data_IF_550711850416
#
_entry.id   IF_550711850416
#
_cell.length_a   1.000
_cell.length_b   1.000
_cell.length_c   1.000
_cell.angle_alpha   90.00
_cell.angle_beta   90.00
_cell.angle_gamma   90.00
#
_symmetry.space_group_name_H-M   'P 1'
#
loop_
_entity.id
_entity.type
_entity.pdbx_description
1 polymer ?
#
# COMPACT_ATOMS: atom_id res chain seq x y z
N UNK A 1 -18.04 -27.43 28.57
CA UNK A 1 -16.78 -27.56 28.73
C UNK A 1 -15.54 -28.83 27.76
N UNK A 2 -16.26 -30.39 27.78
CA UNK A 2 -15.82 -31.17 26.89
C UNK A 2 -15.30 -30.67 25.37
N UNK A 3 -16.15 -29.66 25.21
CA UNK A 3 -17.12 -29.23 23.72
C UNK A 3 -15.22 -27.85 23.40
N UNK A 4 -15.57 -27.67 24.80
CA UNK A 4 -13.85 -26.35 24.09
C UNK A 4 -12.72 -27.19 24.41
N UNK A 5 -12.34 -27.89 25.11
CA UNK A 5 -11.52 -29.17 24.88
C UNK A 5 -11.18 -29.64 23.64
N UNK A 6 -12.23 -30.58 23.20
CA UNK A 6 -12.30 -30.28 21.64
C UNK A 6 -12.47 -29.67 20.61
N UNK A 7 -12.53 -28.58 21.18
CA UNK A 7 -12.09 -27.46 19.66
C UNK A 7 -10.65 -27.10 19.76
N UNK A 8 -10.37 -26.87 20.48
CA UNK A 8 -8.67 -26.52 21.08
C UNK A 8 -7.64 -27.74 20.54
N UNK A 9 -8.16 -29.03 20.91
CA UNK A 9 -7.59 -29.97 20.32
C UNK A 9 -7.56 -29.80 19.02
N UNK A 10 -8.34 -29.41 18.11
CA UNK A 10 -8.42 -29.53 16.24
C UNK A 10 -8.28 -28.50 16.03
N UNK A 11 -7.19 -27.45 16.51
CA UNK A 11 -6.50 -26.24 16.37
C UNK A 11 -5.51 -27.06 15.68
N UNK A 12 -5.40 -26.83 14.02
CA UNK A 12 -4.20 -27.30 13.47
C UNK A 12 -2.79 -26.45 13.68
N UNK A 13 -1.94 -26.78 13.57
CA UNK A 13 -0.11 -25.99 13.93
C UNK A 13 -0.19 -25.15 12.85
N UNK A 14 -0.22 -23.83 13.32
CA UNK A 14 -0.19 -22.28 12.75
C UNK A 14 -1.63 -21.85 12.40
N UNK A 15 -2.85 -22.64 12.83
CA UNK A 15 -4.14 -21.82 13.09
C UNK A 15 -4.30 -21.60 14.03
N UNK A 16 -5.27 -20.91 14.06
CA UNK A 16 -6.07 -19.87 15.60
C UNK A 16 -7.74 -19.89 15.68
N UNK A 17 -8.22 -20.44 17.06
CA UNK A 17 -9.59 -20.29 16.92
C UNK A 17 -10.09 -19.24 17.93
N UNK A 18 -10.93 -18.12 17.24
CA UNK A 18 -11.36 -17.36 17.88
C UNK A 18 -12.59 -17.59 18.68
N UNK A 19 -12.85 -17.85 20.60
CA UNK A 19 -14.08 -17.91 21.13
C UNK A 19 -15.16 -17.11 20.60
N UNK A 20 -16.10 -16.80 20.54
CA UNK A 20 -17.25 -15.91 20.72
C UNK A 20 -17.15 -14.63 21.90
N UNK A 21 -17.49 -13.49 21.64
CA UNK A 21 -17.20 -12.73 22.67
C UNK A 21 -18.57 -13.02 24.11
N UNK A 22 -19.29 -13.36 23.91
CA UNK A 22 -20.43 -14.39 24.73
C UNK A 22 -20.19 -15.33 25.57
N UNK A 23 -18.82 -15.32 26.02
CA UNK A 23 -18.10 -16.78 26.75
C UNK A 23 -18.24 -15.95 27.95
N UNK A 24 -18.32 -16.26 28.88
CA UNK A 24 -18.51 -16.04 30.53
C UNK A 24 -17.01 -15.62 31.03
N UNK A 25 -16.97 -15.21 31.95
CA UNK A 25 -14.96 -15.29 32.52
C UNK A 25 -14.66 -16.56 33.42
N UNK A 26 -15.67 -17.54 33.90
CA UNK A 26 -15.14 -18.77 33.95
C UNK A 26 -15.09 -19.64 32.80
N UNK A 27 -15.22 -19.43 31.87
CA UNK A 27 -15.21 -20.25 30.58
C UNK A 27 -13.65 -19.59 29.89
N UNK A 28 -13.49 -18.36 30.10
CA UNK A 28 -12.86 -17.45 29.62
C UNK A 28 -11.38 -17.96 30.20
N UNK A 29 -11.55 -17.88 31.32
CA UNK A 29 -10.26 -18.49 32.39
C UNK A 29 -9.87 -20.36 32.40
N UNK A 30 -10.72 -21.07 32.30
CA UNK A 30 -10.91 -22.38 31.71
C UNK A 30 -10.07 -22.93 29.91
N UNK A 31 -10.62 -21.51 29.55
CA UNK A 31 -9.81 -21.96 28.11
C UNK A 31 -8.18 -21.35 27.82
N UNK A 32 -8.38 -20.60 28.86
CA UNK A 32 -6.23 -20.13 28.87
C UNK A 32 -5.78 -21.24 29.91
N UNK A 33 -6.62 -21.79 30.84
CA UNK A 33 -6.12 -23.01 31.51
C UNK A 33 -6.07 -24.35 30.34
N UNK A 34 -6.93 -24.53 29.50
CA UNK A 34 -6.90 -25.86 29.17
C UNK A 34 -5.56 -25.81 28.05
N UNK A 35 -5.77 -23.94 27.01
CA UNK A 35 -4.75 -23.56 25.98
C UNK A 35 -3.64 -24.01 26.65
N UNK A 36 -3.01 -23.72 28.07
CA UNK A 36 -1.83 -24.06 27.93
C UNK A 36 -1.40 -25.30 28.32
N UNK A 37 -2.38 -26.00 28.66
CA UNK A 37 -2.06 -27.59 28.83
C UNK A 37 -1.95 -28.00 27.37
N UNK A 38 -2.51 -28.16 26.70
CA UNK A 38 -2.30 -28.25 25.04
C UNK A 38 -1.07 -27.68 24.19
N UNK A 39 -0.21 -26.82 25.28
CA UNK A 39 0.69 -25.58 24.27
C UNK A 39 0.32 -24.73 23.60
N UNK A 40 -0.77 -24.64 23.24
CA UNK A 40 -1.58 -23.33 23.01
C UNK A 40 -1.54 -22.20 23.32
N UNK A 41 -0.90 -20.86 22.84
CA UNK A 41 -1.03 -19.78 22.90
C UNK A 41 -2.35 -19.08 23.10
N UNK A 42 -2.69 -18.18 24.39
CA UNK A 42 -3.97 -17.50 24.65
C UNK A 42 -3.96 -16.19 24.67
N UNK A 43 -4.90 -15.58 23.98
CA UNK A 43 -5.10 -14.15 24.46
C UNK A 43 -6.29 -14.05 24.51
N UNK A 44 -6.46 -12.32 25.44
CA UNK A 44 -7.80 -12.04 24.95
C UNK A 44 -8.08 -10.74 24.35
N UNK A 45 -8.53 -10.90 23.31
CA UNK A 45 -8.41 -9.67 22.08
C UNK A 45 -9.86 -8.82 22.60
N UNK A 46 -9.85 -7.66 21.78
CA UNK A 46 -11.20 -6.81 22.23
C UNK A 46 -11.55 -5.80 22.84
N UNK A 47 -12.30 -5.09 22.88
CA UNK A 47 -12.83 -4.22 23.96
C UNK A 47 -14.05 -4.39 24.32
N UNK A 48 -14.84 -4.41 25.65
CA UNK A 48 -16.24 -4.61 26.05
C UNK A 48 -16.97 -5.62 25.99
N UNK A 49 -17.94 -5.06 24.47
CA UNK A 49 -19.12 -6.12 24.20
C UNK A 49 -18.09 -7.19 22.86
N UNK A 50 -17.05 -6.51 22.50
CA UNK A 50 -16.68 -7.84 21.65
C UNK A 50 -15.13 -8.14 21.65
N UNK A 51 -14.92 -8.25 23.50
CA UNK A 51 -14.13 -9.06 24.01
C UNK A 51 -14.04 -10.38 23.73
N UNK A 52 -13.62 -10.75 22.94
CA UNK A 52 -13.37 -12.67 22.45
C UNK A 52 -11.88 -12.85 23.27
N UNK A 53 -11.86 -14.59 23.34
CA UNK A 53 -10.47 -15.25 23.76
C UNK A 53 -10.18 -15.70 22.12
N UNK A 54 -8.71 -16.30 21.24
CA UNK A 54 -8.15 -16.39 20.69
C UNK A 54 -7.17 -17.17 21.22
N UNK A 55 -7.80 -18.39 20.74
CA UNK A 55 -6.00 -19.39 21.17
C UNK A 55 -5.43 -19.80 19.89
N UNK A 56 -4.14 -20.12 19.65
CA UNK A 56 -3.39 -20.34 18.63
C UNK A 56 -2.38 -20.77 19.35
N UNK A 57 -2.13 -22.14 17.91
CA UNK A 57 -1.62 -23.26 18.05
C UNK A 57 -0.02 -22.76 17.21
N UNK A 58 0.76 -22.82 17.81
CA UNK A 58 1.87 -21.76 17.64
C UNK A 58 2.83 -22.89 17.50
N UNK A 59 3.07 -23.64 18.09
CA UNK A 59 4.39 -24.97 18.39
C UNK A 59 5.47 -24.11 19.39
N UNK A 60 6.60 -24.00 18.64
CA UNK A 60 7.42 -23.43 19.13
C UNK A 60 7.70 -21.73 18.86
N UNK A 61 6.92 -21.25 17.81
CA UNK A 61 6.78 -20.16 17.74
C UNK A 61 7.23 -18.77 18.50
N UNK A 62 6.36 -18.82 19.50
CA UNK A 62 5.70 -17.81 20.35
C UNK A 62 7.21 -18.00 21.40
N UNK A 63 7.73 -18.60 21.43
CA UNK A 63 8.68 -19.17 22.75
C UNK A 63 9.98 -18.76 21.73
N UNK A 64 10.23 -19.51 20.53
CA UNK A 64 11.33 -19.15 20.04
C UNK A 64 11.73 -17.04 19.44
N UNK A 65 10.19 -16.41 19.14
CA UNK A 65 10.68 -15.40 19.01
C UNK A 65 10.40 -14.07 20.24
N UNK A 66 9.64 -14.70 21.40
CA UNK A 66 9.85 -13.98 22.32
C UNK A 66 11.49 -14.19 23.01
N UNK A 67 12.21 -15.09 22.90
CA UNK A 67 13.35 -15.30 23.05
C UNK A 67 14.07 -14.79 22.25
N UNK A 68 13.91 -14.18 20.77
CA UNK A 68 14.53 -13.76 20.29
C UNK A 68 14.82 -12.29 20.48
N UNK A 69 13.17 -11.17 20.95
CA UNK A 69 13.15 -9.65 21.65
C UNK A 69 13.53 -9.61 22.67
N UNK A 70 13.95 -10.62 23.36
CA UNK A 70 14.11 -10.52 24.80
C UNK A 70 15.85 -10.47 24.53
N UNK A 71 16.54 -11.09 23.80
CA UNK A 71 18.09 -10.50 23.63
C UNK A 71 18.51 -9.45 22.22
N UNK A 72 17.41 -8.73 22.09
CA UNK A 72 17.41 -7.63 21.01
C UNK A 72 18.23 -5.95 22.20
N UNK A 73 19.07 -5.89 21.12
CA UNK A 73 19.45 -4.64 22.28
C UNK A 73 19.03 -3.96 22.04
N UNK A 74 19.20 -2.48 22.78
CA UNK A 74 18.88 -1.36 22.60
C UNK A 74 19.70 -0.57 21.50
N UNK A 75 18.83 0.17 20.72
CA UNK A 75 19.01 0.43 19.39
C UNK A 75 19.15 -0.54 18.26
N UNK A 76 18.76 -1.78 18.71
CA UNK A 76 18.92 -2.57 17.57
C UNK A 76 17.48 -3.22 16.89
N UNK A 77 17.47 -3.24 15.94
CA UNK A 77 16.46 -4.21 14.87
C UNK A 77 16.14 -5.28 14.49
N UNK A 78 15.09 -5.84 14.20
CA UNK A 78 14.56 -7.65 14.07
C UNK A 78 13.69 -7.49 12.70
N UNK A 79 14.10 -8.48 12.04
CA UNK A 79 12.97 -8.09 10.49
C UNK A 79 12.85 -9.38 10.50
N UNK A 80 11.83 -9.94 10.31
CA UNK A 80 10.86 -11.32 10.20
C UNK A 80 9.90 -11.54 9.08
N UNK A 81 10.14 -12.62 8.35
CA UNK A 81 9.90 -12.21 6.74
C UNK A 81 8.81 -13.50 6.63
N UNK A 82 8.27 -13.76 5.30
CA UNK A 82 7.96 -14.72 5.20
C UNK A 82 6.80 -15.60 6.72
N UNK A 83 6.19 -14.73 7.20
CA UNK A 83 4.73 -14.99 8.15
C UNK A 83 4.04 -15.12 7.64
N UNK A 84 2.75 -16.01 8.22
CA UNK A 84 1.74 -16.03 8.04
C UNK A 84 0.69 -15.10 8.94
N UNK A 85 -0.38 -14.49 8.16
CA UNK A 85 -1.17 -13.35 9.36
C UNK A 85 -0.96 -13.75 10.63
N UNK A 86 -1.15 -14.63 11.14
CA UNK A 86 -1.49 -15.26 12.43
C UNK A 86 0.29 -15.11 12.93
N UNK A 87 1.43 -15.48 12.47
CA UNK A 87 2.25 -15.62 13.22
C UNK A 87 3.05 -13.80 13.32
N UNK A 88 2.08 -12.97 12.06
CA UNK A 88 2.73 -11.67 12.18
C UNK A 88 1.88 -10.68 12.96
N UNK A 89 0.59 -11.19 13.34
CA UNK A 89 0.18 -11.16 14.67
C UNK A 89 0.78 -11.15 16.20
N UNK A 90 1.17 -12.32 16.13
CA UNK A 90 1.83 -13.01 17.18
C UNK A 90 3.15 -12.23 17.35
N UNK A 91 4.01 -11.45 16.53
CA UNK A 91 5.32 -10.78 16.68
C UNK A 91 4.63 -9.61 17.19
N UNK A 92 3.58 -8.83 16.61
CA UNK A 92 3.66 -7.33 16.92
C UNK A 92 2.64 -7.50 18.48
N UNK A 93 2.13 -8.67 19.02
CA UNK A 93 1.46 -8.90 19.94
C UNK A 93 3.11 -9.08 21.27
N UNK A 94 3.94 -9.53 20.81
CA UNK A 94 4.82 -9.90 21.58
C UNK A 94 5.67 -8.90 22.13
N UNK A 95 5.50 -8.02 20.82
CA UNK A 95 6.81 -6.32 20.72
C UNK A 95 6.13 -5.94 21.25
N UNK A 96 4.55 -5.44 21.15
CA UNK A 96 4.27 -5.01 22.58
C UNK A 96 3.78 -5.21 23.85
N UNK A 97 3.69 -5.94 24.43
CA UNK A 97 3.95 -6.53 25.46
C UNK A 97 5.65 -6.64 26.22
N UNK A 98 6.69 -6.48 25.22
CA UNK A 98 7.94 -6.07 25.51
C UNK A 98 8.41 -4.74 25.74
N UNK A 99 7.13 -3.53 24.80
CA UNK A 99 7.47 -2.42 25.02
C UNK A 99 8.15 -1.82 24.04
N UNK A 100 8.13 -2.89 22.79
CA UNK A 100 9.08 -3.09 21.44
C UNK A 100 8.28 -2.15 20.43
N UNK A 101 8.89 -1.63 18.90
CA UNK A 101 7.74 -0.74 18.15
C UNK A 101 7.47 -1.86 17.38
N UNK A 102 6.79 -2.21 16.71
CA UNK A 102 6.55 -2.91 15.39
C UNK A 102 5.58 -2.59 14.45
N UNK A 103 6.28 -3.12 13.21
CA UNK A 103 5.70 -2.15 12.04
C UNK A 103 5.34 -3.34 11.04
N UNK A 104 4.61 -3.22 10.22
CA UNK A 104 4.57 -3.80 8.72
C UNK A 104 4.99 -3.20 8.05
N UNK A 105 5.82 -4.03 7.48
CA UNK A 105 6.72 -2.80 6.03
C UNK A 105 6.23 -3.96 4.52
N UNK A 106 5.69 -3.17 3.75
CA UNK A 106 5.78 -4.47 2.33
C UNK A 106 7.22 -4.83 1.97
N UNK A 107 8.04 -6.21 2.07
CA UNK A 107 8.95 -6.23 1.64
C UNK A 107 8.91 -6.47 -0.09
N UNK A 108 10.50 -6.90 -0.04
CA UNK A 108 10.32 -7.38 -1.46
C UNK A 108 9.55 -8.70 -2.13
N UNK A 109 9.55 -9.19 -1.92
CA UNK A 109 8.81 -11.08 -1.73
C UNK A 109 7.39 -11.13 -1.33
N UNK A 110 7.54 -10.27 0.26
CA UNK A 110 6.49 -10.85 1.35
C UNK A 110 6.33 -9.64 2.45
N UNK A 111 5.35 -9.48 2.90
CA UNK A 111 4.83 -8.57 4.32
C UNK A 111 6.41 -8.96 5.11
N UNK A 112 6.90 -8.38 5.12
CA UNK A 112 7.97 -8.10 6.91
C UNK A 112 7.23 -7.40 8.25
N UNK A 113 7.55 -7.98 9.11
CA UNK A 113 7.17 -7.44 10.68
C UNK A 113 8.73 -7.03 10.90
N UNK A 114 9.23 -5.57 10.66
CA UNK A 114 10.44 -5.35 11.89
C UNK A 114 9.93 -4.49 12.94
N UNK A 115 10.92 -5.17 14.25
CA UNK A 115 10.42 -4.73 15.65
C UNK A 115 11.92 -4.08 16.53
N UNK A 116 11.48 -3.26 16.30
CA UNK A 116 12.77 -2.07 16.91
C UNK A 116 13.04 -2.04 18.77
N UNK A 117 13.90 -1.73 19.08
CA UNK A 117 13.97 -1.32 20.33
C UNK A 117 14.83 -0.11 20.43
N UNK A 118 13.95 0.71 20.96
CA UNK A 118 14.57 2.47 20.98
C UNK A 118 13.87 2.81 21.90
N UNK A 119 13.95 2.33 23.36
CA UNK A 119 13.05 3.20 24.44
C UNK A 119 12.88 4.27 24.47
N UNK A 120 14.39 5.03 24.73
CA UNK A 120 14.85 6.27 24.90
C UNK A 120 14.22 7.19 23.94
N UNK A 121 14.64 6.78 22.40
CA UNK A 121 13.96 7.49 21.26
C UNK A 121 12.12 7.85 21.43
N UNK A 122 11.54 6.33 21.40
CA UNK A 122 10.08 6.19 20.85
C UNK A 122 9.78 7.46 22.78
N UNK A 123 10.46 7.31 23.73
CA UNK A 123 9.77 7.76 25.17
C UNK A 123 9.93 9.58 24.46
N UNK A 124 10.95 10.04 23.90
CA UNK A 124 11.16 11.09 23.46
C UNK A 124 9.95 11.79 22.66
N UNK A 125 9.83 10.91 21.38
CA UNK A 125 8.99 11.28 20.77
C UNK A 125 7.57 11.07 20.91
N UNK A 126 7.37 9.67 21.27
CA UNK A 126 5.88 10.04 22.43
C UNK A 126 5.76 11.30 23.43
N UNK A 127 6.53 12.00 24.29
CA UNK A 127 6.32 12.70 25.15
C UNK A 127 5.76 14.24 23.62
N UNK A 128 6.80 14.16 22.20
CA UNK A 128 6.64 15.37 21.45
C UNK A 128 5.09 15.01 21.01
N UNK A 129 4.34 13.92 20.67
CA UNK A 129 3.12 13.66 20.03
C UNK A 129 2.52 13.46 21.07
N UNK A 130 2.36 13.58 22.24
CA UNK A 130 1.25 13.66 23.44
C UNK A 130 1.06 15.17 23.70
N UNK A 131 1.81 16.00 23.76
CA UNK A 131 2.19 17.22 23.65
C UNK A 131 1.66 18.26 22.54
N UNK A 132 0.94 17.42 21.80
CA UNK A 132 1.14 18.29 20.29
C UNK A 132 -0.76 18.41 20.17
N UNK A 133 -1.37 19.45 19.93
CA UNK A 133 -2.44 19.90 20.49
C UNK A 133 -3.08 20.35 18.95
N UNK A 134 -4.31 19.86 18.42
CA UNK A 134 -5.08 20.20 17.20
C UNK A 134 -4.54 20.94 16.34
N UNK A 135 -4.60 21.26 15.40
CA UNK A 135 -3.55 21.97 14.35
C UNK A 135 -2.84 22.17 14.80
N UNK A 136 -1.68 21.60 15.36
CA UNK A 136 -0.27 21.77 15.85
C UNK A 136 0.67 20.48 14.71
N UNK A 137 1.56 21.02 14.37
CA UNK A 137 2.34 20.04 13.49
C UNK A 137 3.71 20.15 14.46
N UNK A 138 5.07 19.04 14.52
CA UNK A 138 6.20 19.02 14.79
C UNK A 138 7.02 18.75 13.54
N UNK A 139 7.86 19.31 13.32
CA UNK A 139 9.18 18.11 12.52
C UNK A 139 10.43 17.54 13.27
N UNK A 140 10.76 16.54 12.65
CA UNK A 140 11.86 15.66 13.12
C UNK A 140 12.72 15.81 11.90
N UNK A 141 13.98 16.27 12.20
CA UNK A 141 14.99 16.47 11.45
C UNK A 141 16.60 15.65 11.40
N UNK A 142 17.17 14.73 10.85
CA UNK A 142 18.37 14.10 11.19
C UNK A 142 18.25 12.67 11.55
N UNK A 143 16.95 12.37 11.03
CA UNK A 143 16.56 11.04 11.37
C UNK A 143 17.16 10.12 10.65
N UNK A 144 17.87 8.83 11.19
CA UNK A 144 18.06 7.71 10.26
C UNK A 144 16.54 6.83 10.05
N UNK A 145 17.02 6.15 8.71
CA UNK A 145 16.20 5.43 8.71
C UNK A 145 14.73 4.44 9.21
N UNK A 146 15.80 4.01 10.56
CA UNK A 146 15.14 3.69 11.58
C UNK A 146 14.28 4.27 12.06
N UNK A 147 14.62 5.40 13.01
CA UNK A 147 14.35 6.46 13.91
C UNK A 147 12.87 7.31 13.07
N UNK A 148 13.15 7.38 11.72
CA UNK A 148 12.12 7.81 10.73
C UNK A 148 10.81 6.51 10.74
N UNK A 149 11.45 5.37 10.93
CA UNK A 149 10.04 4.09 10.49
C UNK A 149 9.48 4.35 12.12
N UNK A 150 10.20 3.96 12.94
CA UNK A 150 9.77 4.20 14.53
C UNK A 150 8.30 5.65 14.59
N UNK A 151 8.91 6.78 14.18
CA UNK A 151 8.32 8.12 14.53
C UNK A 151 7.22 7.81 13.68
N UNK A 152 6.90 7.05 12.33
CA UNK A 152 5.27 6.70 11.21
C UNK A 152 4.78 5.95 11.99
N UNK A 153 5.18 4.77 12.52
CA UNK A 153 5.06 4.24 13.52
C UNK A 153 3.77 4.52 14.78
N UNK A 154 4.86 5.22 15.86
CA UNK A 154 4.03 6.41 16.87
C UNK A 154 3.35 7.04 16.03
N UNK A 155 3.40 8.03 14.80
CA UNK A 155 2.11 8.59 14.38
C UNK A 155 0.82 8.19 13.91
N UNK A 156 1.20 6.64 13.56
CA UNK A 156 0.04 5.79 13.22
C UNK A 156 -0.57 5.78 14.31
N UNK A 157 0.04 4.98 15.35
CA UNK A 157 -0.60 4.37 16.75
C UNK A 157 -1.48 5.34 16.93
N UNK A 158 -0.66 6.75 17.40
CA UNK A 158 -1.31 7.70 17.58
C UNK A 158 -2.73 8.37 17.37
N UNK A 159 -3.28 8.23 15.46
CA UNK A 159 -4.00 8.57 14.63
C UNK A 159 -3.39 9.93 14.69
N UNK A 160 -1.88 9.93 14.42
CA UNK A 160 -2.12 11.19 13.61
C UNK A 160 -1.39 11.18 12.64
N UNK A 161 -1.25 12.40 11.64
CA UNK A 161 -1.29 13.01 10.01
C UNK A 161 0.59 12.89 9.89
N UNK A 162 0.91 12.00 9.04
CA UNK A 162 2.70 12.15 9.23
C UNK A 162 3.09 12.33 7.45
N UNK A 163 4.02 12.81 7.53
CA UNK A 163 4.73 13.09 5.98
C UNK A 163 6.21 13.29 5.66
N UNK A 164 6.47 12.31 5.34
CA UNK A 164 8.21 12.27 5.20
C UNK A 164 8.61 13.28 3.91
N UNK A 165 9.66 14.28 4.17
CA UNK A 165 9.96 14.99 2.64
C UNK A 165 11.63 15.38 2.91
N UNK A 166 12.07 15.50 1.78
CA UNK A 166 13.09 15.82 1.66
C UNK A 166 13.48 17.47 1.34
N UNK A 167 13.95 18.21 2.50
CA UNK A 167 14.75 19.44 2.35
C UNK A 167 16.52 19.38 1.76
N UNK A 168 16.26 19.81 0.74
CA UNK A 168 18.40 19.90 0.42
C UNK A 168 18.28 18.34 0.91
N UNK A 169 19.73 17.67 1.39
CA UNK A 169 20.33 17.04 1.66
C UNK A 169 19.57 15.98 2.98
N UNK A 170 18.68 16.82 4.00
CA UNK A 170 18.48 16.57 4.99
C UNK A 170 16.84 15.73 4.64
N UNK A 171 16.95 14.10 5.38
CA UNK A 171 15.53 13.88 5.28
C UNK A 171 14.62 14.30 6.21
N UNK A 172 13.78 14.80 6.35
CA UNK A 172 12.73 15.14 7.40
C UNK A 172 11.61 14.46 7.69
N UNK A 173 10.64 14.41 8.48
CA UNK A 173 9.36 13.99 8.43
C UNK A 173 8.54 14.88 9.77
N UNK A 174 7.71 15.43 9.48
CA UNK A 174 6.50 16.14 9.66
C UNK A 174 5.16 15.49 10.31
N UNK A 175 4.68 15.52 11.58
CA UNK A 175 3.58 14.72 12.37
C UNK A 175 2.84 15.49 12.78
N UNK A 176 1.34 15.64 12.88
CA UNK A 176 0.37 16.90 13.24
C UNK A 176 -0.45 16.09 13.54
N UNK A 177 -1.27 17.15 14.93
CA UNK A 177 -2.65 16.42 15.37
C UNK A 177 -3.95 17.60 14.11
N UNK A 178 -4.84 16.58 13.35
CA UNK A 178 -5.54 18.01 12.80
C UNK A 178 -6.64 17.01 13.02
N UNK A 179 -7.36 16.81 14.14
CA UNK A 179 -8.73 16.18 14.14
C UNK A 179 -10.18 16.78 14.09
N UNK A 180 -9.73 17.97 14.12
CA UNK A 180 -10.75 18.78 13.83
C UNK A 180 -11.11 19.03 12.28
N UNK A 181 -9.62 19.74 11.56
CA UNK A 181 -10.22 19.56 10.32
C UNK A 181 -9.91 18.28 9.70
N UNK A 182 -9.68 17.45 10.19
CA UNK A 182 -10.17 16.12 9.02
C UNK A 182 -11.27 15.64 9.64
N UNK A 183 -12.25 15.81 10.86
CA UNK A 183 -13.86 15.63 10.42
C UNK A 183 -14.48 17.03 9.29
N UNK A 184 -13.32 18.47 9.98
CA UNK A 184 -14.55 19.15 8.84
C UNK A 184 -14.39 18.90 7.46
N UNK A 185 -13.31 18.12 6.46
CA UNK A 185 -13.27 18.30 5.37
C UNK A 185 -13.72 16.63 5.54
N UNK A 186 -13.51 16.12 6.13
CA UNK A 186 -14.84 14.81 5.36
C UNK A 186 -16.32 15.46 5.61
N UNK A 187 -17.01 16.09 6.33
CA UNK A 187 -17.99 16.46 6.10
C UNK A 187 -18.54 16.98 4.91
N UNK A 188 -17.28 18.38 5.00
CA UNK A 188 -17.28 18.79 3.32
C UNK A 188 -17.37 18.06 1.92
N UNK A 189 -16.50 16.87 2.01
CA UNK A 189 -16.38 16.60 0.94
C UNK A 189 -17.48 15.30 0.65
N UNK A 190 -17.86 14.86 2.28
CA UNK A 190 -19.34 13.89 1.89
C UNK A 190 -21.00 14.40 1.44
N UNK A 191 -20.97 16.31 1.57
CA UNK A 191 -21.72 16.69 1.12
C UNK A 191 -21.35 17.19 0.05
N UNK A 192 -20.03 16.59 -0.67
CA UNK A 192 -19.92 17.47 -2.25
C UNK A 192 -20.81 16.28 -3.26
N UNK A 193 -21.67 17.39 -3.69
CA UNK A 193 -22.84 17.25 -5.31
C UNK A 193 -22.09 16.40 -5.96
N UNK A 194 -22.54 17.65 -7.35
CA UNK A 194 -21.56 17.43 -8.50
C UNK A 194 -20.42 17.97 -8.59
N UNK A 195 -20.03 18.43 -7.74
CA UNK A 195 -19.09 19.62 -7.55
C UNK A 195 -17.71 19.61 -7.51
N UNK A 196 -16.60 20.55 -7.87
CA UNK A 196 -15.36 20.24 -7.74
C UNK A 196 -15.27 20.73 -6.27
N UNK A 197 -14.22 20.63 -5.38
CA UNK A 197 -13.83 21.23 -3.96
C UNK A 197 -12.15 21.60 -4.41
N UNK A 198 -11.94 22.93 -4.25
CA UNK A 198 -11.09 23.39 -4.00
C UNK A 198 -10.36 24.10 -2.65
N UNK A 199 -8.96 23.28 -1.93
CA UNK A 199 -8.41 23.27 -1.00
C UNK A 199 -7.03 24.33 -1.23
N UNK A 200 -6.96 26.00 -0.96
CA UNK A 200 -5.81 26.44 -1.22
C UNK A 200 -4.57 26.55 -0.61
N UNK A 201 -3.65 27.10 -1.14
CA UNK A 201 -2.21 27.17 -1.04
C UNK A 201 -2.20 27.61 0.46
N UNK A 202 -3.07 27.81 1.30
CA UNK A 202 -2.45 27.89 2.97
C UNK A 202 -2.10 26.61 3.56
N UNK A 203 -2.73 25.52 2.81
CA UNK A 203 -2.51 24.22 3.49
C UNK A 203 -1.37 23.86 3.59
N UNK A 204 -0.86 23.50 5.09
CA UNK A 204 0.79 22.86 4.74
C UNK A 204 0.41 21.21 3.89
N UNK A 205 1.42 20.76 4.02
CA UNK A 205 1.51 19.33 3.21
C UNK A 205 0.83 18.45 4.20
N UNK A 206 0.95 18.49 5.15
CA UNK A 206 0.36 17.50 6.20
C UNK A 206 -0.96 18.01 5.65
N UNK A 207 -1.49 19.15 6.08
CA UNK A 207 -2.77 19.34 5.75
C UNK A 207 -3.55 18.97 4.34
N UNK A 208 -2.95 19.22 3.16
CA UNK A 208 -2.97 18.55 2.06
C UNK A 208 -3.49 16.85 1.95
N UNK A 209 -2.40 16.09 2.74
CA UNK A 209 -2.46 15.00 2.98
C UNK A 209 -3.80 14.13 3.92
N UNK A 210 -4.07 15.15 4.40
CA UNK A 210 -5.48 14.88 5.11
C UNK A 210 -6.72 15.00 4.01
N UNK A 211 -6.67 16.10 2.94
CA UNK A 211 -7.31 15.95 1.97
C UNK A 211 -7.75 14.88 1.72
N UNK A 212 -6.16 14.20 0.91
CA UNK A 212 -6.43 13.49 -0.13
C UNK A 212 -7.23 12.10 0.62
N UNK A 213 -6.47 12.09 2.05
CA UNK A 213 -6.93 10.56 2.55
C UNK A 213 -8.56 10.08 2.89
N UNK A 214 -8.58 11.40 2.75
CA UNK A 214 -10.48 11.56 3.42
C UNK A 214 -11.12 11.64 1.84
N UNK A 215 -10.80 12.44 0.75
CA UNK A 215 -11.00 11.39 -0.35
C UNK A 215 -10.85 10.25 -0.72
N UNK A 216 -9.98 9.67 -0.63
CA UNK A 216 -9.75 8.64 -1.12
C UNK A 216 -10.59 7.49 -0.62
N UNK A 217 -11.03 7.55 1.34
CA UNK A 217 -11.84 6.78 1.98
C UNK A 217 -13.21 6.89 1.39
N UNK A 218 -13.80 8.41 0.60
CA UNK A 218 -15.11 8.37 -0.09
C UNK A 218 -14.98 7.82 -1.56
N UNK A 219 -13.64 7.80 -2.27
CA UNK A 219 -13.82 7.00 -3.07
C UNK A 219 -13.89 8.10 -4.45
N UNK A 220 -13.20 9.64 -4.39
CA UNK A 220 -13.50 10.90 -4.93
C UNK A 220 -11.87 10.51 -5.50
N UNK A 221 -12.18 11.41 -6.85
CA UNK A 221 -10.85 11.89 -7.59
C UNK A 221 -10.04 12.57 -7.06
N UNK A 222 -8.67 13.27 -6.43
CA UNK A 222 -8.13 14.10 -6.11
C UNK A 222 -6.76 14.73 -6.72
N UNK A 223 -6.18 15.85 -6.85
CA UNK A 223 -4.90 16.02 -7.40
C UNK A 223 -4.51 17.30 -6.35
N UNK A 224 -3.28 17.44 -6.13
CA UNK A 224 -2.57 18.79 -6.09
C UNK A 224 -1.96 19.57 -7.17
N UNK A 225 -2.45 20.92 -7.10
CA UNK A 225 -2.23 21.27 -8.34
C UNK A 225 -1.61 22.49 -7.93
N UNK A 226 0.11 22.44 -8.34
CA UNK A 226 0.84 23.64 -8.39
C UNK A 226 0.67 24.66 -9.30
N UNK A 227 0.21 25.89 -8.83
CA UNK A 227 0.79 26.91 -9.73
C UNK A 227 1.08 28.10 -9.25
N UNK A 228 1.24 29.53 -9.96
CA UNK A 228 1.72 30.43 -9.66
C UNK A 228 1.07 31.37 -8.36
N UNK A 229 0.15 30.72 -7.93
CA UNK A 229 -1.00 30.84 -6.54
C UNK A 229 -0.35 29.78 -5.38
N UNK A 230 0.40 28.75 -5.71
CA UNK A 230 0.53 27.83 -4.43
C UNK A 230 0.60 26.87 -4.98
N UNK A 231 0.34 25.95 -3.70
CA UNK A 231 -0.02 24.69 -4.00
C UNK A 231 -1.43 24.17 -3.39
N UNK A 232 -2.72 24.27 -4.23
CA UNK A 232 -3.89 23.74 -4.03
C UNK A 232 -4.17 22.35 -3.89
N UNK A 233 -5.34 22.01 -3.44
CA UNK A 233 -5.93 20.66 -3.55
C UNK A 233 -7.50 20.74 -4.24
N UNK A 234 -7.26 19.37 -5.19
CA UNK A 234 -8.94 19.27 -5.67
C UNK A 234 -9.49 18.35 -5.36
N UNK A 235 -10.51 18.33 -5.29
CA UNK A 235 -10.85 17.29 -4.87
C UNK A 235 -12.81 17.33 -6.27
N UNK A 236 -13.12 16.25 -6.28
CA UNK A 236 -13.99 15.79 -7.57
C UNK A 236 -14.87 14.77 -7.37
N UNK A 237 -15.62 13.82 -8.16
CA UNK A 237 -16.48 12.92 -8.09
C UNK A 237 -16.27 12.45 -8.94
N UNK A 238 -15.94 11.04 -9.27
CA UNK A 238 -15.65 9.85 -10.46
C UNK A 238 -16.77 10.39 -11.78
N UNK A 239 -15.80 10.91 -13.01
CA UNK A 239 -16.45 11.36 -14.32
C UNK A 239 -16.59 12.37 -14.35
N UNK A 240 -16.21 13.65 -13.68
CA UNK A 240 -15.59 14.74 -13.87
C UNK A 240 -14.23 14.44 -14.29
N UNK A 241 -13.92 15.05 -15.42
CA UNK A 241 -12.98 15.05 -15.72
C UNK A 241 -12.50 16.34 -14.93
N UNK A 242 -10.86 16.42 -14.17
CA UNK A 242 -10.26 17.20 -13.89
C UNK A 242 -9.35 18.14 -14.81
N UNK A 243 -9.90 17.85 -16.13
CA UNK A 243 -9.31 19.04 -17.49
C UNK A 243 -9.61 20.43 -17.04
N UNK A 244 -9.02 21.47 -16.83
CA UNK A 244 -8.89 22.51 -17.29
C UNK A 244 -8.07 23.08 -18.38
N UNK A 245 -8.89 23.50 -19.58
CA UNK A 245 -8.61 23.34 -21.10
C UNK A 245 -6.72 24.40 -20.82
N UNK A 246 -5.93 23.79 -21.83
CA UNK A 246 -5.12 24.87 -22.16
C UNK A 246 -5.36 25.37 -23.29
N UNK A 247 -5.28 27.18 -22.76
CA UNK A 247 -5.10 28.14 -23.71
C UNK A 247 -4.04 28.72 -23.26
N UNK A 248 -2.42 29.31 -24.18
CA UNK A 248 -1.76 30.34 -23.49
C UNK A 248 -1.50 31.31 -22.52
N UNK A 249 -0.27 30.96 -22.27
CA UNK A 249 0.91 31.27 -23.45
C UNK A 249 2.03 31.81 -22.23
N UNK A 250 3.55 31.59 -22.69
CA UNK A 250 4.48 30.87 -22.39
C UNK A 250 4.95 31.55 -20.82
N UNK A 251 6.51 30.35 -20.22
CA UNK A 251 7.49 30.79 -20.29
C UNK A 251 7.65 30.59 -18.56
N UNK A 252 8.14 29.82 -18.21
CA UNK A 252 8.83 28.79 -16.99
C UNK A 252 8.65 29.38 -15.64
N UNK A 253 8.29 27.50 -15.36
CA UNK A 253 8.55 27.17 -14.12
C UNK A 253 8.92 25.42 -14.28
N UNK A 254 10.12 25.58 -14.15
CA UNK A 254 10.51 23.83 -14.58
C UNK A 254 10.25 22.87 -12.98
N UNK A 255 9.93 21.64 -13.37
CA UNK A 255 9.34 20.53 -12.70
C UNK A 255 8.00 20.18 -12.21
N UNK A 256 6.99 19.39 -12.36
CA UNK A 256 6.76 18.73 -12.77
C UNK A 256 6.38 17.63 -13.84
N UNK A 257 6.90 18.08 -15.13
CA UNK A 257 6.27 16.89 -16.21
C UNK A 257 6.39 15.49 -15.97
N UNK A 258 7.68 15.26 -14.88
CA UNK A 258 7.99 13.56 -14.75
C UNK A 258 6.75 13.26 -13.95
N UNK A 259 6.33 13.69 -13.09
CA UNK A 259 5.21 13.18 -12.13
C UNK A 259 3.40 13.28 -12.84
N UNK A 260 3.82 14.00 -13.58
CA UNK A 260 2.61 14.41 -14.31
C UNK A 260 2.39 13.06 -15.26
N UNK A 261 3.45 12.90 -15.75
CA UNK A 261 3.73 11.91 -16.59
C UNK A 261 3.84 10.32 -16.03
N UNK A 262 4.20 10.41 -15.19
CA UNK A 262 3.96 9.48 -14.31
C UNK A 262 2.99 8.57 -13.72
N UNK A 263 1.67 9.45 -13.29
CA UNK A 263 0.52 9.61 -13.43
C UNK A 263 -0.40 9.57 -14.28
N UNK A 264 -0.27 10.21 -15.68
CA UNK A 264 -0.56 9.00 -16.37
C UNK A 264 -0.48 8.30 -17.10
N UNK A 265 1.24 7.95 -17.21
CA UNK A 265 1.40 7.15 -17.54
C UNK A 265 1.05 5.51 -16.55
N UNK A 266 0.97 5.64 -15.49
CA UNK A 266 0.25 4.51 -14.59
C UNK A 266 -1.33 4.55 -15.00
N UNK A 267 -2.07 5.33 -15.55
CA UNK A 267 -3.69 5.61 -15.61
C UNK A 267 -3.73 4.91 -16.79
N UNK A 268 -3.06 5.05 -17.63
CA UNK A 268 -2.82 4.72 -18.87
C UNK A 268 -2.12 2.41 -19.19
N UNK A 269 -1.40 2.64 -18.11
CA UNK A 269 -0.90 0.98 -17.97
C UNK A 269 -2.13 0.18 -17.27
N UNK A 270 -2.82 1.07 -16.32
CA UNK A 270 -3.51 0.19 -15.87
C UNK A 270 -5.14 0.12 -16.94
N UNK A 271 -5.07 1.13 -17.59
CA UNK A 271 -6.52 0.68 -18.82
C UNK A 271 -5.60 -0.39 -20.32
N UNK A 272 -4.72 -0.48 -20.07
CA UNK A 272 -3.65 -1.23 -21.10
C UNK A 272 -3.98 -2.79 -20.40
N UNK A 273 -3.77 -2.77 -19.23
CA UNK A 273 -3.62 -3.90 -18.25
C UNK A 273 -5.21 -4.25 -18.18
N UNK A 274 -6.02 -3.50 -18.10
CA UNK A 274 -7.20 -4.22 -17.96
C UNK A 274 -7.69 -4.31 -19.08
N UNK A 275 -7.37 -3.84 -20.06
CA UNK A 275 -8.01 -4.57 -21.95
C UNK A 275 -7.31 -5.50 -22.10
N UNK A 276 -6.02 -5.49 -21.52
CA UNK A 276 -5.31 -6.86 -21.40
C UNK A 276 -5.94 -7.87 -20.77
N UNK A 277 -6.35 -8.20 -19.53
CA UNK A 277 -6.86 -9.03 -18.20
C UNK A 277 -8.10 -9.45 -18.42
N UNK A 278 -9.20 -8.59 -18.96
CA UNK A 278 -10.21 -8.42 -19.07
C UNK A 278 -10.96 -9.26 -20.73
N UNK A 279 -10.07 -8.72 -21.73
CA UNK A 279 -9.97 -9.02 -23.26
C UNK A 279 -10.86 -8.20 -23.48
N UNK A 280 -11.61 -7.13 -23.10
CA UNK A 280 -12.42 -6.66 -23.84
C UNK A 280 -11.95 -4.97 -24.18
N UNK A 281 -11.56 -4.61 -25.62
CA UNK A 281 -11.88 -3.19 -25.59
C UNK A 281 -12.97 -2.60 -26.18
N UNK A 282 -13.76 -1.97 -26.09
CA UNK A 282 -14.83 -1.17 -26.64
C UNK A 282 -16.05 -2.24 -26.30
N UNK A 283 -17.01 -2.73 -27.66
CA UNK A 283 -17.70 -3.33 -28.12
C UNK A 283 -17.49 -4.86 -28.50
N UNK A 284 -15.67 -4.71 -28.64
CA UNK A 284 -15.14 -6.04 -29.15
C UNK A 284 -14.39 -6.93 -28.00
N UNK A 285 -14.54 -8.13 -27.87
CA UNK A 285 -14.36 -9.27 -26.98
C UNK A 285 -13.15 -9.66 -27.89
N UNK A 286 -11.41 -9.63 -27.22
CA UNK A 286 -10.23 -9.48 -27.56
C UNK A 286 -10.07 -10.66 -26.66
N UNK A 287 -9.88 -11.97 -26.91
CA UNK A 287 -9.45 -12.96 -25.69
C UNK A 287 -7.95 -12.97 -25.46
N UNK A 288 -7.51 -12.29 -24.54
CA UNK A 288 -6.35 -13.01 -24.22
C UNK A 288 -5.82 -13.58 -23.12
N UNK A 289 -5.82 -15.02 -23.71
CA UNK A 289 -4.74 -16.08 -22.76
C UNK A 289 -3.97 -16.76 -24.01
N UNK A 290 -2.41 -16.89 -23.14
CA UNK A 290 -1.69 -17.59 -24.47
C UNK A 290 -1.97 -18.27 -25.43
N UNK A 291 -2.33 -17.99 -26.63
CA UNK A 291 -1.55 -17.30 -27.77
C UNK A 291 -1.80 -16.01 -28.47
N UNK A 292 -2.59 -15.42 -28.27
CA UNK A 292 -3.41 -14.82 -29.77
C UNK A 292 -3.70 -13.05 -30.04
N UNK A 293 -1.76 -12.51 -29.78
CA UNK A 293 -1.54 -11.77 -29.95
C UNK A 293 -1.82 -11.46 -31.61
N UNK A 294 -1.84 -12.44 -32.36
CA UNK A 294 -1.84 -12.72 -34.06
C UNK A 294 -3.42 -11.97 -34.01
N UNK A 295 -4.71 -12.48 -33.77
CA UNK A 295 -5.98 -12.23 -33.83
C UNK A 295 -6.55 -10.72 -33.89
N UNK A 296 -5.41 -10.38 -32.37
CA UNK A 296 -5.67 -8.71 -32.44
C UNK A 296 -5.01 -7.74 -33.68
N UNK A 297 -3.84 -7.87 -34.09
CA UNK A 297 -3.26 -6.97 -35.04
C UNK A 297 -3.88 -7.47 -36.28
N UNK A 298 -4.65 -8.44 -36.15
CA UNK A 298 -5.58 -8.85 -37.92
C UNK A 298 -6.53 -8.45 -38.01
N UNK A 299 -7.40 -8.03 -36.64
CA UNK A 299 -8.58 -7.56 -36.75
C UNK A 299 -8.36 -5.33 -36.84
N UNK A 300 -7.60 -5.03 -37.04
CA UNK A 300 -6.84 -3.68 -36.84
C UNK A 300 -6.18 -3.04 -38.23
N UNK A 301 -6.18 -4.09 -39.27
CA UNK A 301 -5.85 -3.76 -40.59
C UNK A 301 -6.55 -2.95 -41.36
N UNK A 302 -5.58 -1.99 -42.30
CA UNK A 302 -6.31 -1.37 -43.81
C UNK A 302 -5.29 -1.63 -44.42
N UNK A 303 -3.72 -1.40 -44.08
CA UNK A 303 -2.62 -1.04 -45.34
C UNK A 303 -1.47 -1.95 -45.25
N UNK A 304 -1.49 -2.45 -46.74
CA UNK A 304 0.11 -3.55 -46.36
C UNK A 304 1.28 -3.66 -46.42
N UNK A 305 1.44 -2.01 -46.14
CA UNK A 305 2.93 -1.07 -45.85
C UNK A 305 3.09 -1.40 -44.35
N UNK A 306 2.08 -1.18 -43.51
CA UNK A 306 2.21 -1.64 -42.02
C UNK A 306 2.36 -2.80 -41.50
N UNK A 307 1.68 -4.25 -42.60
CA UNK A 307 1.88 -5.50 -42.16
C UNK A 307 3.18 -5.59 -41.70
N UNK A 308 4.42 -5.72 -42.26
CA UNK A 308 5.56 -5.84 -42.65
C UNK A 308 6.78 -5.29 -41.44
N UNK A 309 6.18 -4.21 -40.89
CA UNK A 309 7.06 -3.46 -39.45
C UNK A 309 6.32 -3.72 -38.36
N UNK A 310 4.88 -3.97 -38.42
CA UNK A 310 3.86 -4.79 -37.60
C UNK A 310 4.09 -6.13 -37.24
N UNK A 311 4.86 -7.15 -37.88
CA UNK A 311 5.37 -8.56 -38.36
C UNK A 311 6.62 -8.29 -37.15
N UNK A 312 7.27 -7.08 -37.19
CA UNK A 312 9.16 -7.23 -36.94
C UNK A 312 8.83 -6.73 -35.35
N UNK A 313 7.51 -6.01 -35.59
CA UNK A 313 7.02 -5.28 -34.08
C UNK A 313 6.98 -6.27 -33.07
N UNK A 314 6.20 -7.23 -33.79
CA UNK A 314 5.44 -8.60 -33.27
C UNK A 314 6.33 -9.48 -32.61
N UNK A 315 7.13 -9.57 -33.68
CA UNK A 315 8.28 -10.93 -33.07
C UNK A 315 9.10 -9.66 -31.70
N UNK A 316 9.40 -8.71 -31.82
CA UNK A 316 10.41 -8.00 -30.57
C UNK A 316 9.38 -7.92 -29.66
N UNK A 317 7.93 -7.66 -29.58
CA UNK A 317 7.41 -7.66 -27.95
C UNK A 317 7.30 -9.01 -27.41
N UNK A 318 7.02 -10.33 -28.54
CA UNK A 318 6.71 -11.66 -28.10
C UNK A 318 8.12 -12.26 -27.47
N UNK A 319 9.19 -11.36 -27.88
CA UNK A 319 10.56 -12.06 -27.20
C UNK A 319 11.09 -11.43 -25.89
N UNK A 320 10.39 -10.00 -26.00
CA UNK A 320 10.09 -9.32 -24.62
C UNK A 320 9.67 -9.79 -23.87
N UNK A 321 8.20 -9.94 -23.84
CA UNK A 321 7.43 -10.73 -23.26
C UNK A 321 7.87 -12.14 -22.54
N UNK A 322 8.32 -12.62 -22.94
CA UNK A 322 8.86 -14.42 -22.68
C UNK A 322 9.70 -13.91 -21.82
N UNK A 323 10.96 -13.12 -22.59
CA UNK A 323 12.47 -13.02 -21.29
C UNK A 323 11.67 -12.21 -20.12
N UNK A 324 10.80 -11.42 -20.05
CA UNK A 324 9.97 -10.71 -18.67
C UNK A 324 9.43 -11.78 -17.86
N UNK A 325 8.35 -12.59 -18.50
CA UNK A 325 7.82 -13.97 -18.13
C UNK A 325 8.84 -14.94 -17.78
N UNK A 326 9.92 -15.32 -17.99
CA UNK A 326 11.13 -16.21 -17.32
C UNK A 326 11.66 -15.18 -16.40
N UNK A 327 11.96 -13.55 -16.11
CA UNK A 327 12.64 -13.48 -15.03
C UNK A 327 11.26 -13.25 -13.73
N UNK A 328 9.87 -12.82 -14.42
CA UNK A 328 9.12 -13.31 -13.72
C UNK A 328 9.25 -14.39 -12.75
N UNK A 329 8.96 -15.64 -13.45
CA UNK A 329 9.29 -17.19 -12.94
C UNK A 329 10.46 -17.23 -11.88
N UNK A 330 11.79 -16.46 -12.54
CA UNK A 330 13.19 -16.69 -11.84
C UNK A 330 12.60 -15.77 -10.30
N UNK A 331 12.13 -14.60 -10.42
CA UNK A 331 11.79 -14.06 -9.23
C UNK A 331 10.77 -14.48 -8.47
N UNK A 332 10.55 -15.95 -8.30
CA UNK A 332 9.22 -16.76 -7.82
C UNK A 332 8.36 -16.45 -8.07
N UNK A 333 7.76 -15.57 -8.79
CA UNK A 333 5.81 -15.46 -8.80
C UNK A 333 5.47 -16.19 -10.67
N UNK A 334 5.33 -17.55 -9.70
CA UNK A 334 4.47 -18.58 -10.51
C UNK A 334 2.99 -17.71 -10.70
N UNK A 335 2.58 -17.39 -12.11
CA UNK A 335 0.91 -17.57 -12.37
C UNK A 335 0.48 -18.23 -13.54
N UNK A 336 -0.25 -18.69 -13.69
CA UNK A 336 -1.45 -19.48 -14.65
C UNK A 336 -1.72 -18.63 -15.55
N UNK A 337 -1.53 -17.05 -15.10
CA UNK A 337 -2.50 -15.84 -16.19
C UNK A 337 -1.28 -15.09 -16.79
N UNK A 338 0.03 -15.80 -17.05
CA UNK A 338 0.65 -14.86 -17.91
C UNK A 338 1.58 -13.62 -16.51
N UNK A 339 1.59 -12.89 -17.58
CA UNK A 339 2.43 -11.64 -16.47
C UNK A 339 1.54 -10.78 -15.23
N UNK A 340 1.54 -10.84 -14.28
CA UNK A 340 0.82 -9.76 -13.31
C UNK A 340 1.26 -8.15 -13.51
N UNK A 341 0.31 -7.75 -13.21
CA UNK A 341 0.48 -6.37 -13.15
C UNK A 341 1.58 -5.60 -13.25
N UNK A 342 2.72 -5.61 -12.10
CA UNK A 342 3.51 -5.46 -11.64
C UNK A 342 5.11 -5.75 -12.91
N UNK A 343 5.25 -6.88 -13.23
CA UNK A 343 5.55 -7.58 -14.48
C UNK A 343 5.65 -7.21 -15.71
N UNK A 344 4.27 -6.94 -16.15
CA UNK A 344 3.45 -5.66 -17.00
C UNK A 344 4.72 -4.74 -17.16
N UNK A 345 4.29 -3.84 -16.46
CA UNK A 345 4.81 -2.92 -16.41
C UNK A 345 6.20 -2.76 -16.83
N UNK A 346 7.21 -3.93 -16.12
CA UNK A 346 8.51 -4.18 -16.76
C UNK A 346 8.56 -4.40 -18.37
N UNK A 347 7.80 -5.03 -18.89
CA UNK A 347 7.42 -5.85 -19.77
C UNK A 347 7.31 -4.40 -21.21
N UNK A 348 6.59 -3.63 -20.93
CA UNK A 348 6.10 -2.32 -21.62
C UNK A 348 7.56 -1.06 -21.39
N UNK A 349 8.00 -1.21 -20.05
CA UNK A 349 9.30 -0.45 -19.94
C UNK A 349 10.73 -1.48 -20.93
N UNK A 350 10.66 -2.61 -20.89
CA UNK A 350 11.47 -2.78 -21.80
C UNK A 350 11.23 -3.09 -23.08
N UNK A 351 10.03 -3.40 -23.33
CA UNK A 351 9.75 -2.99 -24.93
C UNK A 351 10.04 -1.98 -25.66
N UNK A 352 9.76 -0.41 -24.77
CA UNK A 352 9.97 0.93 -25.01
C UNK A 352 11.42 1.47 -24.90
N UNK A 353 12.21 0.55 -24.44
CA UNK A 353 13.67 0.51 -24.80
C UNK A 353 14.30 0.04 -25.66
N UNK A 354 14.03 -1.48 -25.61
CA UNK A 354 14.24 -2.25 -27.12
C UNK A 354 13.81 -1.68 -28.42
N UNK A 355 12.75 -1.07 -28.09
CA UNK A 355 12.21 -0.65 -29.50
C UNK A 355 12.74 0.63 -30.01
N UNK A 356 12.94 1.42 -29.05
CA UNK A 356 13.80 3.32 -28.99
C UNK A 356 12.53 4.05 -29.26
N UNK A 357 11.26 3.95 -28.61
CA UNK A 357 10.15 4.38 -28.35
C UNK A 357 10.14 4.81 -27.05
N UNK A 358 9.26 5.96 -27.19
CA UNK A 358 8.90 6.48 -25.96
C UNK A 358 7.57 5.44 -25.39
N UNK A 359 7.42 5.38 -24.05
CA UNK A 359 6.55 4.21 -23.40
C UNK A 359 5.55 4.90 -23.51
N UNK A 360 5.41 6.35 -24.11
CA UNK A 360 3.75 6.98 -24.02
C UNK A 360 3.19 6.61 -25.52
N UNK A 361 4.67 6.69 -26.78
CA UNK A 361 4.38 6.05 -27.93
C UNK A 361 4.06 5.40 -27.81
N UNK A 362 4.25 4.06 -27.41
CA UNK A 362 4.24 2.30 -27.37
C UNK A 362 3.21 2.32 -26.88
N UNK A 363 2.70 2.91 -25.48
CA UNK A 363 1.23 2.60 -24.92
C UNK A 363 -0.04 3.67 -26.11
N UNK A 364 0.10 4.70 -26.71
CA UNK A 364 -0.31 5.33 -27.79
C UNK A 364 -0.76 3.99 -28.81
N UNK A 365 0.31 3.48 -29.08
CA UNK A 365 0.03 2.74 -30.27
C UNK A 365 -0.39 1.35 -30.01
N UNK A 366 -0.60 1.33 -28.67
CA UNK A 366 -1.08 -0.13 -28.47
C UNK A 366 -2.58 0.53 -27.87
N UNK A 367 -2.97 1.44 -27.32
CA UNK A 367 -3.80 1.77 -27.36
C UNK A 367 -4.90 2.37 -28.18
N UNK A 368 -4.51 3.03 -29.33
CA UNK A 368 -5.31 4.02 -30.74
C UNK A 368 -4.95 2.73 -31.76
N UNK A 369 -5.45 1.28 -31.29
CA UNK A 369 -6.01 0.44 -32.25
C UNK A 369 -7.44 -0.28 -32.30
#
# INVERSE_FOLDING_TARGET
MDEVQRTLEDVQPGNSHAFDASITDSQRKYIHVISRKLGLWTRSMGKGEERHVRAFNTSDFVARIRAELMVLENGASKSYESLTTTERDIVILLAEDLELVAQVVPGETATVVEVFNMPEFVSSVQSVLDDLADGQEHSFQGLSDRERRVVHCLAANNGLVDHSYDDGDEHCLSVGRYDALTKEVRCQLAALGSDVKEYDSSFTSLMRKVVHVAAEELGLQHATVSDDAGRRVVVAKQGVSLERNMDADGANGHISAEVARHVQVDARVTRVFEAYATGQQGSTRIFMRYPDLREFLEDTQTSVVRRRQLKQLRHQLDNIYEDTLQLQIDMGCRTNKGLTRYYFKVFLESASKKLGWSLIHLLCTLLDT
#
